data_IF_574406886850
#
_entry.id   IF_574406886850
#
_cell.length_a   1.000
_cell.length_b   1.000
_cell.length_c   1.000
_cell.angle_alpha   90.00
_cell.angle_beta   90.00
_cell.angle_gamma   90.00
#
_symmetry.space_group_name_H-M   'P 1'
#
loop_
_entity.id
_entity.type
_entity.pdbx_description
1 polymer ?
#
# COMPACT_ATOMS: atom_id res chain seq x y z
N UNK A 1 75.38 39.10 52.28
CA UNK A 1 75.10 38.66 50.63
C UNK A 1 76.36 37.68 50.92
N UNK A 2 75.65 36.72 49.98
CA UNK A 2 76.48 35.12 49.85
C UNK A 2 76.75 35.32 48.34
N UNK A 3 78.10 34.22 47.96
CA UNK A 3 78.66 33.73 46.92
C UNK A 3 79.94 32.36 47.09
N UNK A 4 80.42 31.42 46.75
CA UNK A 4 79.91 30.85 45.44
C UNK A 4 79.30 29.75 46.05
N UNK A 5 79.54 28.55 45.61
CA UNK A 5 79.89 27.37 44.09
C UNK A 5 79.12 27.22 43.47
N UNK A 6 79.27 25.36 43.31
CA UNK A 6 79.48 24.48 42.73
C UNK A 6 79.00 22.62 43.54
N UNK A 7 78.77 22.22 42.29
CA UNK A 7 78.53 20.48 42.57
C UNK A 7 77.29 20.20 43.09
N UNK A 8 76.87 18.54 42.12
CA UNK A 8 77.08 17.82 41.20
C UNK A 8 76.29 16.37 40.90
N UNK A 9 76.16 16.05 39.89
CA UNK A 9 76.00 14.28 39.05
C UNK A 9 74.25 13.78 40.28
N UNK A 10 73.66 13.34 39.14
CA UNK A 10 73.66 11.64 39.06
C UNK A 10 73.26 11.28 37.86
N UNK A 11 74.06 10.37 37.48
CA UNK A 11 73.93 9.12 36.19
C UNK A 11 73.13 7.98 36.90
N UNK A 12 72.56 7.55 35.82
CA UNK A 12 71.87 6.30 35.44
C UNK A 12 72.51 5.71 34.54
N UNK A 13 73.21 4.42 34.36
CA UNK A 13 73.51 3.63 33.46
C UNK A 13 72.72 2.04 33.74
N UNK A 14 72.02 1.54 32.15
CA UNK A 14 71.50 0.65 32.19
C UNK A 14 72.46 -0.17 31.29
N UNK A 15 72.29 -1.44 31.12
CA UNK A 15 73.48 -1.95 29.96
C UNK A 15 72.62 -3.19 29.24
N UNK A 16 72.91 -2.47 27.62
CA UNK A 16 72.97 -3.38 26.25
C UNK A 16 72.39 -5.21 26.62
N UNK A 17 71.53 -5.47 25.68
CA UNK A 17 71.01 -6.74 25.39
C UNK A 17 69.87 -5.96 23.80
N UNK A 18 70.23 -6.86 22.60
CA UNK A 18 68.99 -6.85 21.67
C UNK A 18 68.17 -7.97 21.56
N UNK A 19 66.96 -7.65 21.27
CA UNK A 19 66.46 -8.49 20.41
C UNK A 19 65.77 -7.81 19.38
N UNK A 20 65.22 -8.61 17.97
CA UNK A 20 64.34 -8.13 17.41
C UNK A 20 63.17 -7.86 17.42
N UNK A 21 62.54 -7.05 17.33
CA UNK A 21 60.97 -6.85 17.19
C UNK A 21 60.67 -6.06 15.86
N UNK A 22 60.16 -6.64 14.97
CA UNK A 22 59.56 -5.74 14.14
C UNK A 22 57.87 -6.07 14.23
N UNK A 23 57.42 -4.70 14.72
CA UNK A 23 56.04 -4.08 14.67
C UNK A 23 55.67 -3.07 13.80
N UNK A 24 54.84 -3.55 12.62
CA UNK A 24 53.68 -2.79 11.98
C UNK A 24 52.75 -2.06 13.02
N UNK A 25 51.53 -1.11 12.48
CA UNK A 25 50.93 -0.66 13.15
C UNK A 25 51.04 0.53 13.93
N UNK A 26 50.73 1.81 13.79
CA UNK A 26 50.70 2.99 14.11
C UNK A 26 50.40 3.10 15.91
N UNK A 27 51.42 3.14 17.24
CA UNK A 27 51.34 3.24 18.27
C UNK A 27 51.08 4.50 18.96
N UNK A 28 49.81 5.00 19.10
CA UNK A 28 49.80 6.92 19.56
C UNK A 28 49.50 6.20 21.21
N UNK A 29 50.19 6.47 22.35
CA UNK A 29 50.01 5.60 23.79
C UNK A 29 49.84 7.31 24.29
N UNK A 30 48.82 7.25 25.06
CA UNK A 30 48.05 8.38 25.35
C UNK A 30 48.28 8.40 27.47
N UNK A 31 49.43 8.44 27.59
CA UNK A 31 49.91 8.14 29.03
C UNK A 31 48.97 9.25 29.93
N UNK A 32 48.59 10.53 29.87
CA UNK A 32 47.86 10.94 30.98
C UNK A 32 46.07 10.18 30.92
N UNK A 33 45.99 9.21 30.17
CA UNK A 33 44.70 8.95 30.02
C UNK A 33 44.60 7.33 30.88
N UNK A 34 45.67 7.34 31.20
CA UNK A 34 45.39 5.66 31.52
C UNK A 34 44.92 5.81 33.14
N UNK A 35 44.17 4.60 33.51
CA UNK A 35 43.80 4.74 34.61
C UNK A 35 42.41 5.61 34.79
N UNK A 36 41.90 6.07 33.75
CA UNK A 36 40.89 7.42 33.71
C UNK A 36 39.20 6.74 32.61
N UNK A 37 38.33 7.09 33.33
CA UNK A 37 37.33 6.60 31.84
C UNK A 37 37.39 6.64 30.55
N UNK A 38 36.71 5.68 29.78
CA UNK A 38 36.88 5.98 28.59
C UNK A 38 36.07 6.96 27.97
N UNK A 39 36.86 7.84 27.16
CA UNK A 39 36.07 9.00 26.60
C UNK A 39 36.98 9.61 24.67
N UNK A 40 37.08 8.34 24.55
CA UNK A 40 37.87 7.51 22.82
C UNK A 40 37.15 6.69 22.14
N UNK A 41 36.78 5.63 23.37
CA UNK A 41 35.82 5.19 22.17
C UNK A 41 34.60 5.77 22.11
N UNK A 42 34.43 5.28 20.36
CA UNK A 42 33.28 5.95 19.45
C UNK A 42 33.20 7.55 19.40
N UNK A 43 34.52 7.36 19.17
CA UNK A 43 35.12 9.26 19.20
C UNK A 43 35.31 9.32 17.59
N UNK A 44 35.99 10.52 16.99
CA UNK A 44 36.79 10.53 16.10
C UNK A 44 38.16 10.99 16.32
N UNK A 45 38.92 10.50 16.04
CA UNK A 45 40.51 11.18 16.32
C UNK A 45 40.93 11.76 15.21
N UNK A 46 41.29 13.35 15.20
CA UNK A 46 41.69 13.77 14.10
C UNK A 46 43.12 14.46 14.23
N UNK A 47 44.13 13.98 13.13
CA UNK A 47 45.16 14.82 13.06
C UNK A 47 45.75 15.96 12.81
N UNK A 48 46.00 16.46 13.41
CA UNK A 48 46.72 18.14 13.28
C UNK A 48 47.66 18.44 12.97
N UNK A 49 48.74 17.38 12.87
CA UNK A 49 50.16 17.93 12.52
C UNK A 49 50.84 16.88 12.76
N UNK A 50 52.17 16.49 11.33
CA UNK A 50 52.98 15.37 10.80
C UNK A 50 53.06 14.96 9.66
N UNK A 51 53.06 13.44 9.47
CA UNK A 51 53.05 12.79 8.06
C UNK A 51 51.24 12.33 7.54
N UNK A 52 50.62 12.10 8.87
CA UNK A 52 48.61 12.17 8.84
C UNK A 52 48.05 12.90 9.08
N UNK A 53 48.96 14.51 8.62
CA UNK A 53 47.72 15.61 8.86
C UNK A 53 46.58 15.51 8.08
N UNK A 54 45.58 16.01 8.38
CA UNK A 54 44.17 16.19 8.71
C UNK A 54 43.32 14.90 8.48
N UNK A 55 43.69 13.53 8.63
CA UNK A 55 43.81 12.41 8.22
C UNK A 55 42.76 12.39 9.51
N UNK A 56 41.29 11.61 9.33
CA UNK A 56 40.66 11.31 10.71
C UNK A 56 40.07 9.36 10.81
N UNK A 57 39.84 9.00 11.88
CA UNK A 57 39.59 7.78 11.99
C UNK A 57 38.63 7.87 13.13
N UNK A 58 37.59 6.83 12.89
CA UNK A 58 36.92 6.55 14.37
C UNK A 58 37.41 5.59 15.23
N UNK A 59 36.88 5.63 16.60
CA UNK A 59 38.12 4.79 17.47
C UNK A 59 37.11 3.43 18.16
N UNK A 60 36.99 2.63 17.91
CA UNK A 60 36.34 1.00 18.37
C UNK A 60 36.76 1.09 19.59
N UNK A 61 37.85 1.09 20.54
CA UNK A 61 37.86 0.77 21.94
C UNK A 61 39.54 1.64 22.15
N UNK A 62 39.30 1.57 23.40
CA UNK A 62 40.46 2.31 24.04
C UNK A 62 40.74 1.32 25.60
N UNK A 63 42.62 0.58 25.19
CA UNK A 63 43.12 0.69 26.44
C UNK A 63 43.65 1.46 27.68
N UNK A 64 43.15 1.24 28.80
CA UNK A 64 42.98 2.17 30.25
C UNK A 64 44.19 1.29 30.29
N UNK A 65 44.91 0.42 30.25
CA UNK A 65 45.88 0.05 30.85
C UNK A 65 47.42 0.67 30.63
N UNK A 66 47.73 1.04 29.07
CA UNK A 66 48.64 0.64 28.41
C UNK A 66 48.06 2.49 27.90
N UNK A 67 47.22 3.03 27.29
CA UNK A 67 46.60 4.03 26.41
C UNK A 67 46.43 3.97 25.27
N UNK A 68 46.41 2.61 24.92
CA UNK A 68 46.30 2.27 22.95
C UNK A 68 45.11 2.81 22.84
N UNK A 69 44.65 3.02 21.81
CA UNK A 69 43.48 3.36 20.47
C UNK A 69 43.20 2.52 19.42
N UNK A 70 42.08 1.60 19.25
CA UNK A 70 41.93 0.57 18.35
C UNK A 70 41.07 1.77 17.83
N UNK A 71 41.45 1.60 16.22
CA UNK A 71 40.73 2.40 15.55
C UNK A 71 40.14 1.78 14.26
N UNK A 72 38.98 2.12 13.74
CA UNK A 72 37.83 1.76 12.57
C UNK A 72 38.58 1.69 10.99
N UNK A 73 38.26 0.81 10.31
CA UNK A 73 39.44 0.31 9.31
C UNK A 73 40.82 -0.02 8.84
N UNK A 74 40.96 0.40 8.12
CA UNK A 74 42.61 0.30 7.86
C UNK A 74 42.82 2.14 8.33
N UNK A 75 44.08 2.20 9.61
CA UNK A 75 44.34 3.66 10.22
C UNK A 75 44.91 4.17 9.66
N UNK A 76 45.24 5.33 10.40
CA UNK A 76 46.12 6.73 9.54
C UNK A 76 47.44 5.92 8.28
N UNK A 77 47.35 6.62 7.41
CA UNK A 77 48.37 6.49 5.85
C UNK A 77 49.46 6.28 6.84
N UNK A 78 49.73 7.38 7.45
CA UNK A 78 51.60 7.33 8.49
C UNK A 78 51.46 6.58 9.88
N UNK A 79 52.72 6.33 10.15
CA UNK A 79 52.72 6.18 11.43
C UNK A 79 52.84 7.54 12.62
N UNK A 80 51.77 7.59 13.53
CA UNK A 80 52.07 8.58 14.02
C UNK A 80 53.08 8.83 15.30
N UNK A 81 53.88 10.12 15.45
CA UNK A 81 54.98 10.10 15.92
C UNK A 81 55.13 10.74 17.21
N UNK A 82 56.07 10.58 18.20
CA UNK A 82 55.36 11.00 19.69
C UNK A 82 55.82 13.08 19.59
N UNK A 83 55.03 13.07 19.99
CA UNK A 83 55.14 14.83 19.52
C UNK A 83 53.75 15.25 18.40
N UNK A 84 53.31 14.07 17.80
CA UNK A 84 51.94 14.71 17.00
C UNK A 84 51.14 15.48 17.89
N UNK A 85 50.54 16.48 17.32
CA UNK A 85 48.86 17.32 17.44
C UNK A 85 48.13 16.02 16.94
N UNK A 86 46.92 15.81 18.29
CA UNK A 86 46.10 15.51 17.81
C UNK A 86 44.70 16.12 18.54
N UNK A 87 43.19 15.89 18.01
CA UNK A 87 41.91 15.82 18.66
C UNK A 87 41.26 14.83 18.61
N UNK A 88 40.64 14.62 19.72
CA UNK A 88 39.59 13.76 19.81
C UNK A 88 38.28 14.70 19.75
N UNK A 89 37.33 14.20 18.73
CA UNK A 89 36.43 14.95 18.37
C UNK A 89 35.24 14.33 19.38
N UNK A 90 34.12 14.81 19.88
CA UNK A 90 32.60 14.18 20.19
C UNK A 90 31.92 14.08 19.17
N UNK A 91 32.20 13.76 17.75
CA UNK A 91 31.37 13.11 16.93
C UNK A 91 31.80 11.53 16.65
N UNK A 92 30.73 11.13 16.31
CA UNK A 92 30.83 9.38 16.44
C UNK A 92 30.79 9.23 14.16
N UNK A 93 31.74 9.28 14.18
CA UNK A 93 31.61 8.69 12.55
C UNK A 93 31.35 7.05 12.57
N UNK A 94 31.41 6.36 13.59
CA UNK A 94 30.78 5.00 13.52
C UNK A 94 29.21 5.10 13.95
N UNK A 95 28.22 6.38 14.25
CA UNK A 95 27.38 6.45 14.56
C UNK A 95 25.91 7.11 12.79
N UNK A 96 27.13 7.68 12.47
CA UNK A 96 27.23 8.89 11.67
C UNK A 96 27.18 7.63 9.77
N UNK A 97 26.47 6.49 10.20
CA UNK A 97 27.25 5.86 9.48
C UNK A 97 26.07 5.85 7.98
N UNK A 98 26.11 6.10 7.25
CA UNK A 98 25.46 6.45 5.98
C UNK A 98 25.78 5.10 4.81
N UNK A 99 26.49 4.61 5.38
CA UNK A 99 26.72 3.39 4.18
C UNK A 99 25.84 2.54 5.32
N UNK A 100 25.47 2.24 6.76
CA UNK A 100 24.04 1.26 6.96
C UNK A 100 23.09 2.08 7.16
N UNK A 101 22.79 3.21 7.24
CA UNK A 101 22.02 3.85 6.57
C UNK A 101 21.21 3.17 5.10
N UNK A 102 22.10 3.97 4.01
CA UNK A 102 21.90 3.38 2.77
C UNK A 102 21.41 1.22 2.61
N UNK A 103 21.95 1.01 3.31
CA UNK A 103 21.89 -0.58 3.92
C UNK A 103 20.48 -0.76 4.55
N UNK A 104 20.37 -0.71 5.49
CA UNK A 104 18.77 -0.05 5.74
C UNK A 104 17.84 -0.16 4.40
N UNK A 105 17.96 1.12 3.64
CA UNK A 105 16.78 1.54 2.86
C UNK A 105 16.78 0.67 1.98
N UNK A 106 18.26 -0.51 1.36
CA UNK A 106 18.11 -0.96 0.18
C UNK A 106 18.92 -2.33 0.47
N UNK A 107 18.21 -3.13 1.36
CA UNK A 107 18.05 -4.61 1.57
C UNK A 107 17.11 -5.43 1.80
N UNK A 108 15.94 -5.24 2.11
CA UNK A 108 14.82 -5.94 2.13
C UNK A 108 14.62 -6.22 0.23
N UNK A 109 15.17 -7.03 -0.23
CA UNK A 109 14.59 -7.83 -1.52
C UNK A 109 13.36 -8.38 -1.61
N UNK A 110 12.76 -8.00 -2.53
CA UNK A 110 11.48 -8.48 -3.64
C UNK A 110 12.00 -9.90 -4.06
N UNK A 111 11.37 -10.91 -4.53
CA UNK A 111 11.41 -11.91 -5.56
C UNK A 111 12.04 -11.81 -6.94
N UNK A 112 12.19 -10.84 -7.38
CA UNK A 112 12.43 -10.19 -8.58
C UNK A 112 14.18 -9.43 -8.44
N UNK A 113 14.51 -9.41 -7.06
CA UNK A 113 15.70 -8.92 -6.53
C UNK A 113 15.98 -7.63 -6.57
N UNK A 114 14.76 -7.32 -6.34
CA UNK A 114 14.90 -5.42 -6.25
C UNK A 114 14.71 -4.94 -4.86
N UNK A 115 15.56 -3.80 -3.99
CA UNK A 115 15.92 -3.61 -2.84
C UNK A 115 15.57 -1.82 -2.67
N UNK A 116 14.28 -1.61 -2.44
CA UNK A 116 14.50 -0.39 -1.96
C UNK A 116 12.80 0.07 -1.24
N UNK A 117 12.80 1.00 -0.32
CA UNK A 117 11.56 1.91 -0.13
C UNK A 117 10.72 2.27 -0.85
N UNK A 118 11.72 2.62 -2.63
CA UNK A 118 10.61 3.20 -3.78
C UNK A 118 9.95 1.81 -4.07
N UNK A 119 10.64 0.70 -3.80
CA UNK A 119 9.76 -0.69 -4.79
C UNK A 119 8.51 -0.67 -3.84
N UNK A 120 8.32 -0.75 -2.24
CA UNK A 120 7.83 -1.01 -1.23
C UNK A 120 6.65 0.13 -1.37
N UNK A 121 7.28 1.23 -1.59
CA UNK A 121 5.58 2.46 -2.09
C UNK A 121 5.31 2.52 -3.30
N UNK A 122 5.99 1.83 -4.51
CA UNK A 122 5.47 1.25 -5.64
C UNK A 122 4.46 0.41 -5.53
N UNK A 123 4.39 -0.62 -5.08
CA UNK A 123 3.50 -1.57 -4.50
C UNK A 123 2.47 -1.18 -3.46
N UNK A 124 2.85 -0.45 -2.94
CA UNK A 124 1.40 0.58 -2.14
C UNK A 124 0.75 1.55 -2.98
N UNK A 125 0.88 1.84 -3.88
CA UNK A 125 0.47 2.69 -4.66
C UNK A 125 -0.07 1.36 -5.96
N UNK A 126 0.36 0.54 -5.94
CA UNK A 126 -0.47 -0.84 -6.72
C UNK A 126 -1.56 -0.93 -6.13
N UNK A 127 -1.43 -1.78 -5.02
CA UNK A 127 -2.55 -2.15 -4.57
C UNK A 127 -3.58 -1.38 -3.97
N UNK A 128 -3.40 -0.03 -3.30
CA UNK A 128 -4.23 1.18 -3.43
C UNK A 128 -4.93 1.31 -4.68
N UNK A 129 -4.84 1.24 -5.79
CA UNK A 129 -5.24 1.69 -6.63
C UNK A 129 -6.19 0.68 -7.42
N UNK A 130 -7.18 -0.54 -6.93
CA UNK A 130 -8.15 -0.79 -7.47
C UNK A 130 -9.29 -0.12 -7.37
N UNK A 131 -9.53 0.17 -8.52
CA UNK A 131 -10.46 1.47 -9.05
C UNK A 131 -11.56 0.70 -8.97
N UNK A 132 -12.82 0.96 -8.49
CA UNK A 132 -14.18 0.23 -8.49
C UNK A 132 -14.78 0.35 -9.73
N UNK A 133 -14.29 1.40 -10.79
CA UNK A 133 -14.62 2.10 -12.24
C UNK A 133 -13.16 2.54 -12.98
N UNK A 134 -13.23 1.86 -13.98
CA UNK A 134 -12.72 2.16 -14.77
C UNK A 134 -13.22 2.87 -16.24
N UNK A 135 -13.01 4.10 -16.72
CA UNK A 135 -13.41 4.65 -18.23
C UNK A 135 -12.25 4.47 -18.89
N UNK A 136 -13.04 4.57 -20.22
CA UNK A 136 -11.94 4.30 -21.30
C UNK A 136 -12.98 4.50 -22.95
N UNK A 137 -12.30 4.97 -23.67
CA UNK A 137 -12.74 4.48 -25.44
C UNK A 137 -12.64 3.50 -26.23
N UNK A 138 -13.42 2.55 -26.63
CA UNK A 138 -13.22 1.42 -27.64
C UNK A 138 -12.49 2.22 -28.63
N UNK A 139 -11.02 1.87 -28.52
CA UNK A 139 -9.89 1.44 -29.92
C UNK A 139 -10.14 1.44 -30.86
N UNK A 140 -10.45 -0.33 -31.26
CA UNK A 140 -10.61 -1.73 -31.36
C UNK A 140 -11.28 -2.54 -31.22
N UNK A 141 -12.21 -3.28 -32.24
CA UNK A 141 -13.04 -4.64 -31.81
C UNK A 141 -12.12 -5.54 -32.37
N UNK A 142 -11.46 -6.70 -32.13
CA UNK A 142 -11.25 -7.55 -32.54
C UNK A 142 -11.90 -8.56 -33.41
N UNK A 143 -13.42 -8.83 -32.43
CA UNK A 143 -14.26 -9.70 -32.71
C UNK A 143 -15.44 -9.70 -31.92
N UNK A 144 -16.36 -10.44 -31.99
CA UNK A 144 -17.78 -10.22 -31.52
C UNK A 144 -17.88 -9.91 -29.49
N UNK A 145 -16.90 -10.73 -29.50
CA UNK A 145 -16.04 -11.00 -27.73
C UNK A 145 -14.82 -10.48 -27.31
N UNK A 146 -14.61 -9.87 -28.52
CA UNK A 146 -13.02 -8.91 -27.79
C UNK A 146 -13.12 -7.71 -28.35
N UNK A 147 -12.59 -6.72 -27.01
CA UNK A 147 -12.46 -5.00 -27.55
C UNK A 147 -11.22 -4.89 -27.08
N UNK A 148 -10.52 -3.25 -27.37
CA UNK A 148 -9.51 -3.14 -26.94
C UNK A 148 -9.89 -1.67 -26.31
N UNK A 149 -9.28 -0.89 -25.28
CA UNK A 149 -10.07 0.10 -24.79
C UNK A 149 -8.26 1.09 -24.42
N UNK A 150 -8.59 2.76 -24.27
CA UNK A 150 -7.32 3.68 -24.40
C UNK A 150 -7.28 4.00 -23.34
N UNK A 151 -5.58 3.62 -22.91
CA UNK A 151 -5.25 3.46 -21.47
C UNK A 151 -5.18 2.71 -20.57
N UNK A 152 -5.86 1.60 -20.85
CA UNK A 152 -6.18 0.18 -19.98
C UNK A 152 -5.27 -0.90 -20.24
N UNK A 153 -3.74 -0.78 -20.55
CA UNK A 153 -2.49 -1.58 -20.38
C UNK A 153 -2.14 -1.54 -19.54
N UNK A 154 -1.43 -2.85 -19.45
CA UNK A 154 -0.16 -3.16 -18.22
C UNK A 154 -0.94 -3.41 -17.18
N UNK A 155 -1.67 -3.48 -16.36
CA UNK A 155 -2.60 -4.05 -15.57
C UNK A 155 -2.36 -5.14 -15.02
N UNK A 156 -1.77 -6.35 -15.30
CA UNK A 156 -1.47 -7.69 -15.57
C UNK A 156 -2.94 -8.46 -15.86
N UNK A 157 -2.76 -9.35 -16.83
CA UNK A 157 -3.90 -10.30 -16.85
C UNK A 157 -5.19 -10.69 -16.30
N UNK A 158 -4.65 -11.10 -14.92
CA UNK A 158 -5.43 -11.02 -13.50
C UNK A 158 -6.12 -10.06 -13.18
N UNK A 159 -6.32 -8.92 -13.48
CA UNK A 159 -6.45 -8.05 -13.01
C UNK A 159 -8.09 -7.74 -12.96
N UNK A 160 -8.70 -7.80 -14.77
CA UNK A 160 -9.96 -7.60 -15.06
C UNK A 160 -10.72 -8.43 -15.04
N UNK A 161 -9.93 -9.66 -15.31
CA UNK A 161 -10.79 -10.90 -15.49
C UNK A 161 -11.62 -11.81 -13.78
N UNK A 162 -12.81 -11.87 -15.00
CA UNK A 162 -13.50 -12.66 -14.06
C UNK A 162 -13.93 -11.94 -12.38
N UNK A 163 -13.72 -10.46 -12.81
CA UNK A 163 -13.45 -9.61 -11.70
C UNK A 163 -14.51 -8.43 -12.06
N UNK A 164 -14.75 -7.76 -13.25
CA UNK A 164 -15.10 -6.58 -14.00
C UNK A 164 -16.41 -6.86 -14.76
N UNK A 165 -17.29 -5.97 -15.44
CA UNK A 165 -18.74 -6.69 -16.26
C UNK A 165 -18.03 -5.19 -16.97
N UNK A 166 -18.07 -5.21 -18.56
CA UNK A 166 -17.91 -4.08 -19.87
C UNK A 166 -19.32 -3.28 -19.92
N UNK A 167 -19.46 -1.88 -19.43
CA UNK A 167 -21.07 -1.36 -19.43
C UNK A 167 -20.99 -0.39 -20.39
N UNK A 168 -21.47 -0.27 -21.41
CA UNK A 168 -21.76 0.82 -22.94
C UNK A 168 -22.49 2.02 -22.14
N UNK A 169 -21.91 3.23 -22.08
CA UNK A 169 -21.95 4.43 -21.91
C UNK A 169 -22.78 5.14 -22.62
N UNK A 170 -22.43 5.01 -23.94
CA UNK A 170 -22.30 5.50 -25.09
C UNK A 170 -21.97 5.07 -26.78
N UNK A 171 -22.79 5.21 -27.23
CA UNK A 171 -22.79 4.66 -28.79
C UNK A 171 -21.68 5.35 -29.20
N UNK A 172 -20.92 5.13 -30.34
CA UNK A 172 -19.58 6.44 -31.13
C UNK A 172 -20.57 6.77 -32.21
N UNK A 173 -21.85 7.14 -32.64
CA UNK A 173 -22.55 8.00 -32.56
C UNK A 173 -23.43 8.93 -31.43
N UNK A 174 -23.07 8.46 -30.94
CA UNK A 174 -24.19 9.51 -29.77
C UNK A 174 -25.55 9.67 -29.63
N UNK A 175 -26.24 8.37 -30.19
CA UNK A 175 -28.10 8.23 -30.87
C UNK A 175 -28.53 7.61 -29.55
N UNK A 176 -28.14 6.61 -29.11
CA UNK A 176 -28.64 6.00 -27.56
C UNK A 176 -28.49 4.78 -28.28
N UNK A 177 -28.11 3.99 -29.12
CA UNK A 177 -28.75 2.88 -29.78
C UNK A 177 -27.94 1.81 -29.35
N UNK A 178 -28.37 0.80 -29.57
CA UNK A 178 -27.86 -0.82 -28.76
C UNK A 178 -25.69 -0.69 -29.37
N UNK A 179 -25.15 -1.29 -28.65
CA UNK A 179 -25.36 -1.72 -27.34
C UNK A 179 -25.47 -0.67 -26.30
N UNK A 180 -25.31 0.71 -26.32
CA UNK A 180 -25.76 1.55 -24.99
C UNK A 180 -26.46 0.91 -23.86
N UNK A 181 -26.30 1.38 -22.85
CA UNK A 181 -27.05 0.54 -21.34
C UNK A 181 -26.73 -0.81 -21.44
N UNK A 182 -26.13 -1.54 -22.10
CA UNK A 182 -25.98 -3.04 -21.90
C UNK A 182 -24.68 -3.38 -21.19
N UNK A 183 -24.83 -4.31 -20.04
CA UNK A 183 -23.31 -4.71 -19.43
C UNK A 183 -22.68 -6.15 -19.55
N UNK A 184 -22.23 -6.46 -19.74
CA UNK A 184 -21.45 -7.56 -19.78
C UNK A 184 -20.04 -8.13 -19.03
N UNK A 185 -20.08 -9.55 -18.46
CA UNK A 185 -19.10 -9.62 -17.78
C UNK A 185 -17.59 -9.65 -18.81
N UNK A 186 -16.64 -9.52 -18.00
CA UNK A 186 -15.10 -9.63 -18.23
C UNK A 186 -14.91 -11.29 -18.21
N UNK A 187 -14.49 -12.06 -18.65
CA UNK A 187 -14.28 -13.54 -18.64
C UNK A 187 -12.14 -13.45 -18.24
N UNK A 188 -11.63 -12.90 -19.36
CA UNK A 188 -10.54 -13.07 -19.30
C UNK A 188 -9.96 -11.17 -19.81
N UNK A 189 -8.80 -11.06 -19.47
CA UNK A 189 -7.85 -9.67 -20.68
C UNK A 189 -6.79 -10.01 -20.64
N UNK A 190 -5.90 -9.44 -21.62
CA UNK A 190 -4.51 -9.55 -21.87
C UNK A 190 -3.84 -8.14 -21.99
N UNK A 191 -3.12 -8.04 -20.75
CA UNK A 191 -2.41 -6.82 -20.21
C UNK A 191 -1.25 -6.23 -21.12
N UNK A 192 -0.87 -6.76 -21.88
CA UNK A 192 0.01 -6.47 -23.38
C UNK A 192 -0.57 -5.44 -24.16
N UNK A 193 -1.65 -6.47 -24.72
CA UNK A 193 -2.29 -5.51 -25.74
C UNK A 193 -3.97 -5.32 -25.55
N UNK A 194 -3.72 -4.83 -23.93
CA UNK A 194 -5.34 -4.29 -23.58
C UNK A 194 -6.45 -4.96 -23.85
N UNK A 195 -6.81 -6.23 -24.53
CA UNK A 195 -7.75 -6.85 -24.96
C UNK A 195 -8.43 -7.61 -23.46
N UNK A 196 -10.15 -7.52 -23.72
CA UNK A 196 -10.89 -7.21 -22.61
C UNK A 196 -11.66 -8.70 -23.54
N UNK A 197 -11.62 -9.83 -22.82
CA UNK A 197 -12.84 -10.97 -23.67
C UNK A 197 -14.12 -10.91 -22.50
N UNK A 198 -15.25 -10.85 -23.30
CA UNK A 198 -16.75 -10.66 -22.78
C UNK A 198 -17.80 -11.26 -23.52
N UNK A 199 -19.11 -11.84 -23.11
CA UNK A 199 -19.96 -12.63 -23.49
C UNK A 199 -20.66 -10.89 -24.48
N UNK A 200 -21.47 -11.88 -25.98
CA UNK A 200 -21.79 -10.86 -26.73
C UNK A 200 -22.82 -9.91 -26.43
N UNK A 201 -22.63 -8.61 -26.74
CA UNK A 201 -23.37 -7.31 -26.69
C UNK A 201 -24.53 -7.50 -27.43
N UNK A 202 -25.55 -7.31 -27.78
CA UNK A 202 -27.36 -7.31 -28.48
C UNK A 202 -26.28 -7.17 -30.17
N UNK A 203 -25.47 -5.81 -30.00
CA UNK A 203 -25.14 -5.52 -31.13
C UNK A 203 -23.99 -5.37 -31.09
N UNK A 204 -22.97 -5.73 -31.81
CA UNK A 204 -21.47 -5.70 -31.78
C UNK A 204 -20.97 -4.15 -31.42
N UNK A 205 -19.97 -4.07 -30.62
CA UNK A 205 -19.37 -2.25 -30.37
C UNK A 205 -18.42 -1.91 -31.52
N UNK A 206 -18.39 -0.77 -31.26
CA UNK A 206 -17.60 -0.11 -32.67
C UNK A 206 -16.47 0.66 -31.84
N UNK A 207 -15.84 0.98 -32.80
CA UNK A 207 -14.62 2.05 -32.25
C UNK A 207 -15.19 3.45 -32.00
N UNK A 208 -14.38 4.03 -31.09
CA UNK A 208 -14.91 5.63 -30.40
C UNK A 208 -16.11 4.94 -29.33
N UNK A 209 -16.69 3.85 -29.18
CA UNK A 209 -17.64 3.51 -27.94
C UNK A 209 -17.50 3.71 -26.78
N UNK A 210 -17.68 4.68 -25.60
CA UNK A 210 -17.26 4.92 -24.52
C UNK A 210 -18.30 3.84 -23.22
N UNK A 211 -17.04 3.25 -22.87
CA UNK A 211 -17.45 1.96 -21.95
C UNK A 211 -16.79 2.25 -20.60
N UNK A 212 -17.29 1.71 -19.82
CA UNK A 212 -17.11 1.51 -17.83
C UNK A 212 -16.78 -0.19 -17.99
N UNK A 213 -15.46 -0.13 -17.23
CA UNK A 213 -15.01 -1.52 -17.03
C UNK A 213 -15.68 -1.53 -15.39
N UNK A 214 -16.29 -1.74 -14.56
CA UNK A 214 -17.32 -1.82 -13.54
C UNK A 214 -16.78 -3.21 -12.30
N UNK A 215 -16.12 -2.49 -11.50
CA UNK A 215 -15.92 -4.03 -10.62
C UNK A 215 -17.37 -4.57 -10.28
N UNK A 216 -17.25 -6.46 -10.03
CA UNK A 216 -18.75 -6.93 -9.94
C UNK A 216 -19.52 -6.56 -9.24
N UNK A 217 -19.10 -6.23 -7.86
CA UNK A 217 -19.70 -5.43 -6.74
C UNK A 217 -20.29 -4.60 -6.67
N UNK A 218 -20.17 -3.28 -7.80
CA UNK A 218 -20.88 -2.88 -7.90
C UNK A 218 -21.98 -3.06 -9.18
N UNK A 219 -21.87 -4.00 -9.88
CA UNK A 219 -22.68 -4.71 -10.52
C UNK A 219 -23.43 -5.11 -10.04
N UNK A 220 -23.59 -6.19 -9.52
CA UNK A 220 -24.39 -6.62 -8.10
C UNK A 220 -25.41 -5.92 -7.49
N UNK A 221 -24.91 -4.62 -7.41
CA UNK A 221 -25.75 -3.80 -6.91
C UNK A 221 -27.19 -3.23 -7.73
N UNK A 222 -26.84 -2.84 -9.28
CA UNK A 222 -26.96 -2.64 -10.20
C UNK A 222 -28.26 -3.66 -10.68
N UNK A 223 -27.77 -5.08 -10.31
CA UNK A 223 -28.72 -6.71 -10.36
C UNK A 223 -29.48 -6.21 -9.09
N UNK A 224 -28.84 -5.98 -8.14
CA UNK A 224 -30.22 -6.17 -7.40
C UNK A 224 -31.34 -5.36 -7.50
N UNK A 225 -30.98 -3.59 -7.66
CA UNK A 225 -32.31 -2.56 -7.65
C UNK A 225 -33.34 -3.24 -8.98
N UNK A 226 -32.46 -3.25 -10.42
CA UNK A 226 -33.27 -3.91 -11.37
C UNK A 226 -34.38 -5.27 -10.84
N UNK A 227 -33.74 -6.28 -10.51
CA UNK A 227 -34.68 -7.19 -9.78
C UNK A 227 -35.50 -6.18 -7.94
N UNK A 228 -35.35 -5.44 -7.67
CA UNK A 228 -36.36 -4.64 -6.66
C UNK A 228 -36.87 -3.90 -7.55
N UNK A 229 -36.81 -3.42 -8.43
CA UNK A 229 -38.18 -2.57 -9.54
C UNK A 229 -39.16 -3.55 -9.97
N UNK A 230 -38.29 -4.80 -10.76
CA UNK A 230 -39.15 -5.93 -10.68
C UNK A 230 -40.13 -5.82 -9.79
N UNK A 231 -39.64 -6.19 -8.76
CA UNK A 231 -41.02 -6.77 -7.90
C UNK A 231 -41.48 -5.61 -6.85
N UNK A 232 -41.29 -4.15 -7.62
CA UNK A 232 -42.36 -3.22 -6.78
C UNK A 232 -42.65 -3.01 -8.51
N UNK A 233 -43.14 -4.03 -9.23
CA UNK A 233 -43.80 -3.87 -10.84
C UNK A 233 -45.63 -4.13 -10.06
N UNK A 234 -46.39 -3.41 -10.21
CA UNK A 234 -48.00 -3.63 -9.39
C UNK A 234 -48.70 -5.06 -9.76
N UNK A 235 -47.79 -5.69 -10.96
CA UNK A 235 -48.49 -6.97 -11.28
C UNK A 235 -47.81 -7.90 -10.14
N UNK A 236 -46.33 -7.82 -10.50
CA UNK A 236 -45.66 -8.87 -9.59
C UNK A 236 -46.04 -8.92 -7.88
N UNK A 237 -45.85 -7.98 -7.77
CA UNK A 237 -46.91 -8.20 -5.74
C UNK A 237 -48.30 -8.36 -5.53
N UNK A 238 -49.27 -8.21 -7.07
CA UNK A 238 -50.41 -8.92 -6.86
C UNK A 238 -50.04 -10.29 -7.46
N UNK A 239 -49.10 -10.68 -8.45
CA UNK A 239 -49.37 -11.93 -8.29
C UNK A 239 -48.59 -12.63 -6.94
N UNK A 240 -47.33 -12.64 -6.59
CA UNK A 240 -46.66 -13.06 -5.27
C UNK A 240 -47.84 -12.85 -3.88
N UNK A 241 -48.93 -11.97 -3.83
CA UNK A 241 -49.79 -11.87 -2.70
C UNK A 241 -51.13 -12.86 -3.08
N UNK A 242 -51.08 -13.01 -4.51
CA UNK A 242 -52.04 -13.59 -4.83
C UNK A 242 -52.53 -15.17 -5.05
N UNK A 243 -51.59 -15.76 -4.70
CA UNK A 243 -51.45 -17.35 -4.49
C UNK A 243 -50.92 -17.80 -3.07
N UNK A 244 -51.08 -16.79 -2.21
CA UNK A 244 -50.67 -16.67 -0.54
C UNK A 244 -52.22 -16.32 0.21
N UNK A 245 -53.19 -15.43 -0.39
CA UNK A 245 -54.01 -14.36 0.02
C UNK A 245 -55.14 -14.63 -0.98
N UNK A 246 -56.00 -15.93 -0.62
CA UNK A 246 -57.56 -15.83 -1.50
C UNK A 246 -57.65 -14.70 -1.31
N UNK A 247 -57.73 -13.52 -1.59
CA UNK A 247 -58.36 -11.96 -2.24
C UNK A 247 -59.60 -11.68 -1.96
N UNK A 248 -60.17 -11.11 -1.13
CA UNK A 248 -61.63 -11.68 -0.47
C UNK A 248 -62.52 -10.56 -1.59
N UNK A 249 -62.95 -11.34 -2.36
CA UNK A 249 -63.88 -10.55 -3.41
C UNK A 249 -65.45 -10.36 -2.87
N UNK A 250 -65.79 -10.56 -1.90
CA UNK A 250 -66.82 -10.48 -1.18
C UNK A 250 -66.98 -10.00 0.23
N UNK A 251 -67.34 -8.97 0.56
CA UNK A 251 -66.85 -8.58 1.93
C UNK A 251 -68.37 -8.61 2.14
N UNK A 252 -69.24 -9.09 2.70
CA UNK A 252 -70.91 -9.04 3.32
C UNK A 252 -70.97 -8.26 3.91
N UNK A 253 -71.73 -7.03 3.75
CA UNK A 253 -72.38 -5.72 4.78
C UNK A 253 -73.34 -6.09 5.53
N UNK A 254 -73.18 -6.05 7.03
CA UNK A 254 -74.45 -6.15 7.90
C UNK A 254 -75.41 -4.83 8.22
N UNK A 255 -76.50 -4.73 7.53
CA UNK A 255 -77.55 -3.99 7.81
C UNK A 255 -78.01 -4.02 9.14
N UNK A 256 -78.24 -2.95 10.18
CA UNK A 256 -79.04 -2.85 11.04
C UNK A 256 -80.03 -2.71 10.82
N UNK A 257 -81.04 -2.17 10.08
CA UNK A 257 -82.11 -2.05 9.84
C UNK A 257 -83.24 -3.10 9.31
N UNK A 258 -82.31 -4.09 8.53
CA UNK A 258 -83.12 -5.42 8.22
C UNK A 258 -83.10 -6.54 8.77
N UNK A 259 -81.49 -6.04 9.78
CA UNK A 259 -81.11 -7.17 10.79
C UNK A 259 -80.71 -8.32 9.64
N UNK A 260 -79.65 -8.22 8.79
CA UNK A 260 -79.36 -9.17 7.80
C UNK A 260 -78.20 -8.84 7.13
N UNK A 261 -77.32 -10.09 6.55
CA UNK A 261 -76.01 -9.75 5.92
C UNK A 261 -76.24 -9.73 4.59
N UNK A 262 -76.12 -8.60 3.55
CA UNK A 262 -76.25 -8.14 2.00
C UNK A 262 -75.36 -8.69 1.65
N UNK A 263 -75.40 -9.94 0.79
CA UNK A 263 -74.36 -10.22 -0.47
C UNK A 263 -74.11 -9.35 -1.35
N UNK A 264 -72.71 -9.29 -2.01
CA UNK A 264 -72.17 -7.58 -2.62
C UNK A 264 -73.28 -7.35 -3.62
N UNK A 265 -74.00 -6.50 -3.67
CA UNK A 265 -74.69 -5.99 -4.48
C UNK A 265 -73.93 -4.70 -5.36
N UNK A 266 -73.26 -5.39 -6.30
CA UNK A 266 -72.17 -4.73 -7.41
C UNK A 266 -70.87 -3.73 -6.76
N UNK A 267 -69.66 -3.17 -7.29
CA UNK A 267 -68.66 -2.31 -6.80
C UNK A 267 -69.21 -1.14 -7.04
N UNK A 268 -69.91 -0.34 -7.26
CA UNK A 268 -70.12 0.85 -8.13
C UNK A 268 -71.16 1.47 -6.53
N UNK A 269 -71.16 0.87 -4.88
CA UNK A 269 -71.60 1.76 -4.27
C UNK A 269 -70.41 1.58 -3.32
N UNK A 270 -69.91 2.87 -2.53
CA UNK A 270 -68.81 3.09 -1.46
C UNK A 270 -69.56 2.77 -0.23
N UNK A 271 -69.74 1.25 0.29
CA UNK A 271 -70.35 1.57 1.81
C UNK A 271 -69.23 1.34 2.67
N UNK A 272 -68.50 2.34 3.16
CA UNK A 272 -67.49 2.29 3.76
C UNK A 272 -67.28 3.73 5.06
N UNK A 273 -68.72 3.85 5.81
CA UNK A 273 -68.99 4.68 6.60
C UNK A 273 -68.18 4.46 7.51
N UNK A 274 -67.57 4.77 8.89
CA UNK A 274 -66.97 4.93 10.22
C UNK A 274 -68.03 4.36 11.15
N UNK A 275 -68.19 2.61 11.50
CA UNK A 275 -68.84 2.24 12.60
C UNK A 275 -69.73 1.21 11.16
N UNK A 276 -69.62 0.58 10.38
CA UNK A 276 -69.76 -0.46 9.38
C UNK A 276 -69.40 -1.85 10.07
N UNK A 277 -70.42 -2.73 10.11
CA UNK A 277 -69.87 -4.20 10.43
C UNK A 277 -69.56 -4.59 9.34
N UNK A 278 -68.80 -5.29 9.08
CA UNK A 278 -68.18 -6.46 7.64
C UNK A 278 -67.64 -7.56 8.32
N UNK A 279 -67.98 -8.47 7.55
CA UNK A 279 -67.91 -9.48 7.69
C UNK A 279 -67.22 -10.35 6.44
N UNK A 280 -65.51 -10.89 6.62
CA UNK A 280 -64.51 -11.77 5.30
C UNK A 280 -65.10 -13.03 5.65
N UNK A 281 -65.61 -13.67 4.72
CA UNK A 281 -65.56 -14.38 4.33
C UNK A 281 -64.80 -15.02 3.23
N UNK A 282 -63.70 -16.03 4.22
CA UNK A 282 -62.69 -16.41 3.52
C UNK A 282 -63.37 -17.50 2.60
N UNK A 283 -63.39 -17.97 1.89
CA UNK A 283 -63.63 -19.15 0.94
C UNK A 283 -61.99 -20.35 0.61
N UNK A 284 -62.38 -21.59 1.90
CA UNK A 284 -61.60 -22.63 1.85
C UNK A 284 -61.62 -23.47 0.66
N UNK A 285 -60.71 -23.56 -0.21
CA UNK A 285 -60.51 -24.48 -1.37
C UNK A 285 -59.60 -26.14 -0.86
#
# INVERSE_FOLDING_TARGET
CHHPPYLSSTYFLGWWHPPHFALTTARTRLAHLIGRNDFISEKTILIMSGDAKDEDKGATGFDKTDGKITLQGTGFSAKIKKGTVYKVLNISTTEIDVANINSKIGTNTDAAGTTTLFAWMARLFTVGSQGLVYYGKVTQVDDVTHFRVAGLTGFGDAYFANNYRAYVVRDAAGGGAAPQGEMQPCSAYDSTDGIFTHTDFSVSLTVNDEVLLIHERIAEIKDLIDRLGAFTGTENLKAALGECYPVAYTIDVYDEVTVDWIPPVRPDIEILHSGTKCRVMVQET
#
